data_IF_532816536269
#
_entry.id   IF_532816536269
#
_cell.length_a   1.000
_cell.length_b   1.000
_cell.length_c   1.000
_cell.angle_alpha   90.00
_cell.angle_beta   90.00
_cell.angle_gamma   90.00
#
_symmetry.space_group_name_H-M   'P 1'
#
loop_
_entity.id
_entity.type
_entity.pdbx_description
1 polymer ?
#
# COMPACT_ATOMS: atom_id res chain seq x y z
N UNK A 1 -16.95 9.00 -23.07
CA UNK A 1 -17.80 7.71 -23.65
C UNK A 1 -17.37 6.66 -22.66
N UNK A 2 -16.40 6.35 -22.10
CA UNK A 2 -16.32 5.26 -20.54
C UNK A 2 -17.06 5.60 -19.78
N UNK A 3 -17.06 6.79 -18.95
CA UNK A 3 -18.04 7.18 -17.94
C UNK A 3 -19.43 6.99 -18.02
N UNK A 4 -20.01 7.22 -19.31
CA UNK A 4 -21.56 6.67 -20.18
C UNK A 4 -21.98 5.19 -19.73
N UNK A 5 -20.91 4.51 -20.37
CA UNK A 5 -21.28 2.86 -20.36
C UNK A 5 -21.19 2.32 -18.89
N UNK A 6 -19.73 2.77 -18.10
CA UNK A 6 -20.13 2.48 -16.70
C UNK A 6 -21.63 2.92 -16.01
N UNK A 7 -22.13 3.99 -15.97
CA UNK A 7 -23.04 3.92 -15.75
C UNK A 7 -24.05 3.02 -15.98
N UNK A 8 -24.25 2.83 -17.36
CA UNK A 8 -25.13 2.40 -17.48
C UNK A 8 -25.53 0.67 -17.71
N UNK A 9 -24.14 0.30 -16.80
CA UNK A 9 -24.14 -1.05 -16.59
C UNK A 9 -24.51 -1.69 -14.90
N UNK A 10 -24.84 -0.52 -14.34
CA UNK A 10 -24.94 0.00 -12.36
C UNK A 10 -26.14 0.26 -12.78
N UNK A 11 -27.12 0.76 -13.51
CA UNK A 11 -28.60 1.49 -13.50
C UNK A 11 -29.52 0.68 -13.69
N UNK A 12 -30.41 0.19 -12.68
CA UNK A 12 -31.60 -0.20 -13.16
C UNK A 12 -32.43 0.57 -13.56
N UNK A 13 -33.59 -0.52 -14.24
CA UNK A 13 -34.84 -0.34 -15.22
C UNK A 13 -35.36 1.08 -14.84
N UNK A 14 -35.26 1.44 -13.82
CA UNK A 14 -35.92 1.94 -12.70
C UNK A 14 -35.00 3.21 -12.24
N UNK A 15 -33.97 3.69 -13.06
CA UNK A 15 -33.56 4.61 -13.00
C UNK A 15 -32.27 4.69 -11.19
N UNK A 16 -32.51 3.63 -10.37
CA UNK A 16 -31.54 3.96 -9.51
C UNK A 16 -30.52 3.14 -9.65
N UNK A 17 -29.59 3.10 -8.90
CA UNK A 17 -28.37 2.58 -8.57
C UNK A 17 -28.24 1.19 -8.08
N UNK A 18 -27.82 0.09 -8.58
CA UNK A 18 -27.77 -0.84 -7.89
C UNK A 18 -26.84 -0.90 -6.49
N UNK A 19 -27.01 -1.08 -5.47
CA UNK A 19 -26.78 -0.86 -4.35
C UNK A 19 -26.25 -2.21 -3.98
N UNK A 20 -24.72 -2.42 -4.05
CA UNK A 20 -24.58 -4.12 -3.51
C UNK A 20 -24.38 -4.80 -2.70
N UNK A 21 -24.84 -4.10 -1.46
CA UNK A 21 -25.22 -4.43 0.20
C UNK A 21 -26.53 -3.97 0.59
N UNK A 22 -27.24 -3.62 -0.32
CA UNK A 22 -28.82 -3.38 -0.32
C UNK A 22 -29.21 -1.70 0.63
N UNK A 23 -30.47 -1.58 0.77
CA UNK A 23 -30.98 -0.65 1.45
C UNK A 23 -30.37 -0.57 3.21
N UNK A 24 -29.88 0.81 3.47
CA UNK A 24 -29.63 0.63 4.99
C UNK A 24 -28.23 0.63 5.46
N UNK A 25 -27.29 -0.11 3.76
CA UNK A 25 -26.13 -0.60 4.16
C UNK A 25 -25.29 0.78 3.93
N UNK A 26 -25.38 1.84 3.93
CA UNK A 26 -25.02 3.20 3.56
C UNK A 26 -22.68 3.03 3.49
N UNK A 27 -23.06 2.76 4.85
CA UNK A 27 -21.87 2.74 5.65
C UNK A 27 -20.72 1.66 5.55
N UNK A 28 -21.41 0.56 5.17
CA UNK A 28 -20.63 -0.75 4.99
C UNK A 28 -20.11 -0.79 3.21
N UNK A 29 -20.88 -0.55 2.35
CA UNK A 29 -20.78 0.00 1.09
C UNK A 29 -19.67 0.90 1.30
N UNK A 30 -19.66 2.03 1.38
CA UNK A 30 -18.26 2.78 1.95
C UNK A 30 -16.94 2.22 2.27
N UNK A 31 -17.05 1.43 3.22
CA UNK A 31 -15.74 0.39 3.99
C UNK A 31 -15.66 -0.21 2.49
N UNK A 32 -15.88 -1.03 1.93
CA UNK A 32 -15.99 -1.76 0.83
C UNK A 32 -15.16 -1.18 -0.40
N UNK A 33 -16.34 0.02 -0.80
CA UNK A 33 -15.59 1.17 -1.52
C UNK A 33 -14.09 1.62 -1.75
N UNK A 34 -14.26 1.81 -0.06
CA UNK A 34 -12.35 2.48 0.23
C UNK A 34 -11.50 1.55 0.03
N UNK A 35 -11.69 0.40 0.85
CA UNK A 35 -10.70 -0.29 0.69
C UNK A 35 -10.56 -1.11 -0.97
N UNK A 36 -11.35 -0.97 -1.67
CA UNK A 36 -11.16 -1.43 -3.09
C UNK A 36 -10.44 -0.24 -4.00
N UNK A 37 -10.92 0.90 -4.08
CA UNK A 37 -9.96 2.61 -4.29
C UNK A 37 -8.54 2.28 -3.67
N UNK A 38 -8.31 2.20 -2.72
CA UNK A 38 -6.92 2.17 -1.71
C UNK A 38 -5.84 0.91 -2.89
N UNK A 39 -6.81 0.04 -2.62
CA UNK A 39 -6.00 -1.17 -3.37
C UNK A 39 -5.58 -0.93 -5.17
N UNK A 40 -6.47 -0.38 -5.34
CA UNK A 40 -6.74 0.43 -6.87
C UNK A 40 -5.24 0.95 -6.93
N UNK A 41 -5.40 2.00 -6.03
CA UNK A 41 -4.62 3.57 -5.95
C UNK A 41 -3.14 2.79 -5.81
N UNK A 42 -3.09 1.57 -4.83
CA UNK A 42 -1.70 0.98 -4.31
C UNK A 42 -0.79 0.47 -5.60
N UNK A 43 -1.85 -0.54 -6.88
CA UNK A 43 -1.28 -0.68 -7.55
C UNK A 43 -0.92 0.24 -9.28
N UNK A 44 -2.16 1.53 -9.21
CA UNK A 44 -1.36 2.23 -9.88
C UNK A 44 0.09 2.93 -9.43
N UNK A 45 0.04 2.96 -7.82
CA UNK A 45 1.73 3.65 -7.55
C UNK A 45 2.63 2.86 -7.68
N UNK A 46 2.63 1.26 -7.51
CA UNK A 46 3.52 0.24 -7.70
C UNK A 46 4.09 -0.59 -9.01
N UNK A 47 2.93 0.45 -9.65
CA UNK A 47 3.86 0.60 -11.59
C UNK A 47 3.90 2.02 -11.99
N UNK A 48 4.58 2.66 -10.58
CA UNK A 48 4.95 4.26 -11.40
C UNK A 48 3.93 4.73 -11.79
N UNK A 49 2.90 5.09 -11.73
CA UNK A 49 1.58 5.40 -12.22
C UNK A 49 1.02 6.72 -11.38
N UNK A 50 0.18 7.62 -11.42
CA UNK A 50 -0.49 8.40 -11.09
C UNK A 50 -2.23 8.64 -11.34
N UNK A 51 -3.07 9.17 -10.78
CA UNK A 51 -4.30 9.35 -11.33
C UNK A 51 -4.41 10.83 -11.41
N UNK A 52 -3.56 11.48 -11.68
CA UNK A 52 -3.52 12.62 -11.90
C UNK A 52 -4.48 13.66 -10.96
N UNK A 53 -4.41 13.16 -9.59
CA UNK A 53 -4.92 14.27 -8.56
C UNK A 53 -4.48 14.61 -7.46
N UNK A 54 -4.52 14.89 -6.54
CA UNK A 54 -3.93 15.10 -5.37
C UNK A 54 -2.98 14.16 -4.41
N UNK A 55 -3.03 13.47 -5.46
CA UNK A 55 -2.07 11.98 -5.13
C UNK A 55 -0.13 12.10 -5.80
N UNK A 56 -0.77 13.32 -6.55
CA UNK A 56 0.52 14.13 -7.30
C UNK A 56 1.63 14.73 -5.89
N UNK A 57 0.73 15.35 -5.38
CA UNK A 57 1.29 16.39 -3.92
C UNK A 57 1.79 15.17 -2.70
N UNK A 58 1.02 14.37 -2.55
CA UNK A 58 1.37 13.36 -2.05
C UNK A 58 2.95 12.22 -2.25
N UNK A 59 2.65 11.99 -3.96
CA UNK A 59 4.21 11.75 -4.19
C UNK A 59 5.25 12.51 -4.10
N UNK A 60 5.15 13.53 -4.45
CA UNK A 60 6.34 14.88 -4.35
C UNK A 60 6.47 14.87 -2.87
N UNK A 61 5.72 14.87 -1.59
CA UNK A 61 5.92 15.11 -0.53
C UNK A 61 6.78 13.60 -0.08
N UNK A 62 5.98 12.88 -0.41
CA UNK A 62 6.91 11.26 -0.10
C UNK A 62 8.67 11.49 -0.76
N UNK A 63 8.58 11.96 -1.85
CA UNK A 63 9.91 11.77 -2.25
C UNK A 63 10.77 12.83 -1.74
N UNK A 64 10.74 13.95 -1.15
CA UNK A 64 11.21 15.00 -0.43
C UNK A 64 11.26 14.52 1.40
N UNK A 65 10.16 14.28 1.40
CA UNK A 65 10.23 13.74 3.35
C UNK A 65 10.07 12.33 3.46
N UNK A 66 10.84 11.58 4.40
CA UNK A 66 10.72 10.17 4.64
C UNK A 66 9.44 9.79 5.58
N UNK A 67 8.05 10.37 4.76
CA UNK A 67 6.94 9.74 5.27
C UNK A 67 6.35 8.99 4.28
N UNK A 68 5.14 7.80 4.69
CA UNK A 68 4.63 7.10 3.56
C UNK A 68 3.75 7.65 2.82
N UNK A 69 3.13 7.08 1.59
CA UNK A 69 2.53 7.84 0.55
C UNK A 69 1.16 7.86 1.38
N UNK A 70 0.69 7.45 1.85
CA UNK A 70 -0.90 7.50 2.62
C UNK A 70 -0.95 8.85 3.82
N UNK A 71 0.19 8.75 4.47
CA UNK A 71 0.48 9.94 5.23
C UNK A 71 0.65 11.39 4.69
N UNK A 72 0.86 11.47 3.18
CA UNK A 72 1.38 12.50 2.36
C UNK A 72 -0.22 12.72 1.85
N UNK A 73 -1.25 11.53 1.48
CA UNK A 73 -2.51 11.58 1.02
C UNK A 73 -3.34 12.60 2.28
N UNK A 74 -3.29 11.95 3.33
CA UNK A 74 -3.80 12.18 4.96
C UNK A 74 -3.90 13.76 4.83
N UNK A 75 -2.10 14.23 4.41
CA UNK A 75 -2.10 15.53 4.78
C UNK A 75 -2.79 16.62 3.96
N UNK A 76 -2.76 16.29 2.67
CA UNK A 76 -3.99 16.74 1.53
C UNK A 76 -4.92 16.77 1.77
N UNK A 77 -5.59 15.62 1.96
CA UNK A 77 -6.97 15.40 1.76
C UNK A 77 -7.31 15.85 3.36
N UNK A 78 -6.65 15.92 4.29
CA UNK A 78 -7.19 16.76 5.21
C UNK A 78 -7.61 18.49 5.19
N UNK A 79 -6.60 18.71 4.51
CA UNK A 79 -6.84 20.54 4.06
C UNK A 79 -8.33 20.46 3.23
N UNK A 80 -8.40 19.90 2.35
CA UNK A 80 -9.37 19.61 1.08
C UNK A 80 -10.77 19.38 2.45
N UNK A 81 -10.84 18.37 3.11
CA UNK A 81 -12.18 17.93 3.75
C UNK A 81 -12.18 19.08 4.70
N UNK A 82 -11.32 19.78 5.38
CA UNK A 82 -11.13 20.73 6.23
C UNK A 82 -11.98 22.03 5.85
N UNK A 83 -11.74 22.02 4.51
CA UNK A 83 -11.90 23.37 3.65
C UNK A 83 -13.64 23.46 3.40
N UNK A 84 -14.48 22.45 3.41
CA UNK A 84 -15.37 21.82 3.03
C UNK A 84 -16.71 22.77 4.15
N UNK A 85 -15.51 23.26 5.39
CA UNK A 85 -16.59 23.44 6.70
C UNK A 85 -17.17 25.01 6.21
N UNK A 86 -16.40 25.34 5.43
CA UNK A 86 -15.96 26.76 4.90
C UNK A 86 -17.09 27.22 3.81
N UNK A 87 -17.72 26.16 3.09
CA UNK A 87 -18.37 26.38 2.16
C UNK A 87 -19.52 26.00 2.39
N UNK A 88 -20.37 27.23 2.51
CA UNK A 88 -21.51 27.07 2.63
C UNK A 88 -22.77 26.44 1.85
N UNK A 89 -22.32 26.37 0.56
CA UNK A 89 -23.28 25.93 -1.23
C UNK A 89 -23.65 24.33 -0.64
N UNK A 90 -22.54 23.69 0.47
CA UNK A 90 -22.70 22.20 1.48
C UNK A 90 -24.20 21.93 1.79
N UNK A 91 -24.62 22.40 2.40
CA UNK A 91 -26.18 22.25 2.76
C UNK A 91 -25.40 23.04 4.38
N UNK A 92 -26.92 22.84 4.78
CA UNK A 92 -26.75 23.20 6.68
C UNK A 92 -25.89 22.26 7.16
N UNK A 93 -25.03 23.46 8.64
CA UNK A 93 -24.00 23.03 9.35
C UNK A 93 -24.29 21.53 9.87
N UNK A 94 -25.03 20.91 10.08
CA UNK A 94 -25.10 19.80 10.57
C UNK A 94 -25.10 18.60 9.24
N UNK A 95 -25.52 18.99 8.10
CA UNK A 95 -24.85 18.04 6.96
C UNK A 95 -23.57 17.86 6.82
N UNK A 96 -23.26 19.30 6.84
CA UNK A 96 -21.44 19.82 6.46
C UNK A 96 -20.73 18.70 7.73
N UNK A 97 -21.02 18.89 9.03
CA UNK A 97 -20.52 17.86 9.48
C UNK A 97 -20.45 16.59 9.60
N UNK A 98 -21.29 16.07 9.31
CA UNK A 98 -22.18 14.71 8.34
C UNK A 98 -20.89 14.25 7.42
N UNK A 99 -20.74 15.21 6.52
CA UNK A 99 -19.81 14.99 5.71
C UNK A 99 -18.51 14.85 5.64
N UNK A 100 -18.01 15.59 6.76
CA UNK A 100 -16.66 15.59 7.61
C UNK A 100 -16.15 14.01 7.91
N UNK A 101 -17.01 14.24 8.53
CA UNK A 101 -16.80 12.46 9.38
C UNK A 101 -16.79 11.64 8.46
N UNK A 102 -17.70 11.43 7.28
CA UNK A 102 -17.73 10.23 6.48
C UNK A 102 -15.91 10.48 5.24
N UNK A 103 -15.85 11.97 5.03
CA UNK A 103 -14.56 12.28 4.86
C UNK A 103 -13.94 11.31 5.41
N UNK A 104 -13.54 11.62 6.50
CA UNK A 104 -12.29 11.65 7.52
C UNK A 104 -12.49 10.25 7.53
N UNK A 105 -13.45 9.15 8.15
CA UNK A 105 -13.38 7.67 7.93
C UNK A 105 -13.07 6.96 6.53
N UNK A 106 -13.39 7.62 5.00
CA UNK A 106 -13.41 7.23 4.33
C UNK A 106 -11.59 7.46 3.85
N UNK A 107 -10.84 9.03 4.06
CA UNK A 107 -9.71 9.18 3.67
C UNK A 107 -9.04 7.99 4.59
N UNK A 108 -9.08 8.09 6.20
CA UNK A 108 -8.27 6.66 7.23
C UNK A 108 -8.48 5.37 6.47
N UNK A 109 -9.39 4.75 5.84
CA UNK A 109 -9.94 3.51 5.64
C UNK A 109 -8.98 3.75 4.23
N UNK A 110 -9.17 4.25 3.23
CA UNK A 110 -8.38 4.03 2.06
C UNK A 110 -6.63 4.58 2.04
N UNK A 111 -6.44 5.32 2.99
CA UNK A 111 -4.66 5.40 2.81
C UNK A 111 -3.82 4.67 3.83
N UNK A 112 -5.11 3.61 4.58
CA UNK A 112 -4.15 2.59 4.97
C UNK A 112 -4.34 1.32 4.41
N UNK A 113 -5.58 1.33 3.88
CA UNK A 113 -5.05 0.21 2.91
C UNK A 113 -3.97 0.13 1.51
N UNK A 114 -3.73 1.52 1.49
CA UNK A 114 -3.13 2.03 -0.04
C UNK A 114 -1.50 1.53 0.64
N UNK A 115 -1.34 2.13 2.29
CA UNK A 115 -0.12 1.68 2.43
C UNK A 115 -0.02 0.22 2.72
N UNK A 116 -0.63 -0.55 3.44
CA UNK A 116 -0.50 -1.50 3.50
C UNK A 116 -0.38 -2.46 2.63
N UNK A 117 -1.26 -2.22 1.76
CA UNK A 117 -0.47 -3.16 -0.20
C UNK A 117 0.39 -2.64 -0.78
N UNK A 118 1.45 -1.25 -0.72
CA UNK A 118 2.02 -0.92 -0.39
C UNK A 118 3.37 -1.76 0.07
N UNK A 119 3.52 -1.70 1.20
CA UNK A 119 4.44 -2.10 1.91
C UNK A 119 4.41 -3.67 1.97
N UNK A 120 3.06 -4.76 1.82
CA UNK A 120 3.53 -5.74 1.22
C UNK A 120 4.08 -6.21 0.33
N UNK A 121 4.19 -5.50 -1.08
CA UNK A 121 4.86 -5.79 -2.08
C UNK A 121 6.46 -5.22 -1.97
N UNK A 122 6.67 -4.38 -0.92
CA UNK A 122 8.15 -3.84 -0.71
C UNK A 122 8.92 -4.57 0.10
N UNK A 123 8.30 -5.69 0.67
CA UNK A 123 8.69 -6.69 1.75
C UNK A 123 10.08 -7.16 1.44
N UNK A 124 10.77 -6.99 1.62
CA UNK A 124 12.59 -8.06 1.84
C UNK A 124 12.97 -8.42 2.87
N UNK A 125 13.19 -9.94 2.67
CA UNK A 125 13.73 -10.77 3.72
C UNK A 125 14.86 -11.18 3.38
N UNK A 126 16.02 -10.83 4.73
CA UNK A 126 17.56 -10.70 4.77
C UNK A 126 18.06 -12.28 5.40
N UNK A 127 18.42 -13.02 4.42
CA UNK A 127 18.98 -14.61 4.88
C UNK A 127 20.34 -14.37 5.72
N UNK A 128 20.25 -15.19 6.76
CA UNK A 128 21.72 -15.06 7.38
C UNK A 128 21.83 -16.51 7.50
N UNK A 129 22.74 -16.89 7.05
CA UNK A 129 23.09 -18.66 6.98
C UNK A 129 24.71 -18.65 7.42
N UNK A 130 24.52 -19.54 8.92
CA UNK A 130 25.67 -19.30 9.52
C UNK A 130 26.00 -21.33 9.15
N UNK A 131 26.88 -21.73 9.10
CA UNK A 131 27.18 -23.27 8.25
C UNK A 131 29.13 -23.43 8.20
N UNK A 132 29.51 -24.03 8.47
CA UNK A 132 30.96 -24.20 8.09
C UNK A 132 31.03 -25.47 6.79
N UNK A 133 29.91 -25.44 6.29
CA UNK A 133 29.93 -25.61 4.63
C UNK A 133 29.25 -24.49 3.84
N UNK A 134 30.08 -23.79 4.14
CA UNK A 134 29.56 -22.08 3.78
C UNK A 134 30.05 -22.04 1.82
N UNK A 135 30.95 -22.64 1.25
CA UNK A 135 30.98 -22.45 0.00
C UNK A 135 30.53 -23.83 -0.76
N UNK A 136 29.95 -24.65 -0.36
CA UNK A 136 28.92 -25.79 -0.63
C UNK A 136 27.49 -25.08 -0.77
N UNK A 137 27.04 -24.68 -0.02
CA UNK A 137 25.84 -23.71 -0.13
C UNK A 137 25.72 -22.26 -0.88
N UNK A 138 26.93 -21.33 -0.97
CA UNK A 138 26.82 -20.45 -1.77
C UNK A 138 26.82 -20.89 -2.87
N UNK A 139 27.68 -21.76 -3.44
CA UNK A 139 27.58 -22.45 -4.96
C UNK A 139 26.45 -23.10 -5.49
N UNK A 140 25.54 -23.32 -4.60
CA UNK A 140 24.37 -24.22 -4.82
C UNK A 140 23.34 -22.79 -4.99
N UNK A 141 23.32 -21.60 -3.85
CA UNK A 141 22.76 -20.74 -3.82
C UNK A 141 22.93 -20.09 -5.19
N UNK A 142 23.69 -19.71 -5.46
CA UNK A 142 24.37 -18.75 -6.46
C UNK A 142 23.72 -19.47 -7.90
N UNK A 143 23.93 -20.97 -8.08
CA UNK A 143 23.29 -21.52 -9.03
C UNK A 143 21.87 -22.11 -9.27
N UNK A 144 21.27 -21.90 -8.14
CA UNK A 144 19.63 -21.86 -8.66
C UNK A 144 18.77 -20.59 -8.35
N UNK A 145 19.08 -19.90 -7.69
CA UNK A 145 18.82 -18.72 -7.53
C UNK A 145 19.38 -17.16 -8.32
N UNK A 146 20.12 -17.40 -8.88
CA UNK A 146 20.57 -16.49 -9.48
C UNK A 146 20.81 -14.68 -8.55
N UNK A 147 20.92 -15.07 -7.27
CA UNK A 147 21.26 -14.30 -6.16
C UNK A 147 22.70 -13.60 -6.06
N UNK A 148 22.85 -12.23 -5.79
CA UNK A 148 23.94 -12.00 -5.30
C UNK A 148 23.70 -12.01 -3.67
N UNK A 149 25.07 -12.48 -3.37
CA UNK A 149 25.28 -12.93 -1.33
C UNK A 149 26.67 -12.50 -1.31
N UNK A 150 26.59 -11.78 -0.18
CA UNK A 150 27.96 -11.68 0.51
C UNK A 150 28.22 -12.47 1.58
N UNK A 151 29.44 -12.99 1.89
CA UNK A 151 30.26 -13.97 2.90
C UNK A 151 30.97 -12.95 3.89
N UNK A 152 30.89 -13.06 5.04
CA UNK A 152 30.86 -12.09 6.20
C UNK A 152 31.88 -13.16 7.27
N UNK A 153 32.86 -12.47 7.66
CA UNK A 153 34.32 -13.08 8.29
C UNK A 153 33.70 -13.00 9.68
N UNK A 154 33.55 -14.10 10.64
CA UNK A 154 32.96 -13.46 11.87
C UNK A 154 33.73 -14.62 12.72
N UNK A 155 33.76 -14.10 14.15
CA UNK A 155 34.44 -15.43 15.29
C UNK A 155 33.62 -15.38 16.12
N UNK A 156 33.35 -16.58 16.48
CA UNK A 156 32.38 -17.03 17.98
C UNK A 156 32.81 -16.13 18.95
N UNK A 157 32.03 -15.71 19.55
CA UNK A 157 32.61 -14.62 20.78
C UNK A 157 32.95 -15.72 22.06
N UNK A 158 32.70 -16.77 21.88
CA UNK A 158 32.76 -17.61 23.26
C UNK A 158 34.10 -19.04 22.82
N UNK A 159 33.77 -19.25 21.47
CA UNK A 159 34.82 -20.11 20.98
C UNK A 159 35.87 -19.68 20.78
N UNK A 160 35.80 -18.42 19.81
CA UNK A 160 37.41 -17.92 19.14
C UNK A 160 37.35 -18.58 17.64
N UNK A 161 36.25 -19.27 17.18
CA UNK A 161 36.50 -19.87 16.22
C UNK A 161 35.92 -19.32 14.85
N UNK A 162 36.64 -19.31 14.17
CA UNK A 162 36.06 -18.68 12.65
C UNK A 162 34.57 -19.04 12.27
N UNK A 163 34.03 -18.21 11.99
CA UNK A 163 33.00 -18.36 11.41
C UNK A 163 32.24 -17.55 10.01
N UNK A 164 32.21 -18.45 9.09
CA UNK A 164 31.01 -17.38 7.85
C UNK A 164 29.80 -17.83 8.08
N UNK A 165 29.29 -16.48 7.69
CA UNK A 165 27.87 -15.86 7.66
C UNK A 165 27.63 -15.33 5.87
N UNK A 166 26.73 -16.52 5.42
CA UNK A 166 26.20 -16.27 3.98
C UNK A 166 24.83 -15.08 4.35
N UNK A 167 24.95 -14.08 3.82
CA UNK A 167 24.31 -13.08 3.83
C UNK A 167 23.54 -12.85 2.53
N UNK A 168 21.71 -12.87 2.28
CA UNK A 168 21.53 -12.85 0.90
C UNK A 168 20.17 -12.31 1.28
N UNK A 169 19.76 -11.10 0.35
CA UNK A 169 18.66 -10.16 0.47
C UNK A 169 17.85 -11.01 -1.14
N UNK A 170 16.58 -11.14 -0.39
CA UNK A 170 15.51 -11.40 -1.18
C UNK A 170 14.02 -10.91 -1.58
N UNK A 171 13.15 -10.76 -2.26
CA UNK A 171 12.02 -10.78 -1.72
C UNK A 171 11.22 -12.01 -1.48
N UNK A 172 9.91 -11.00 -0.23
CA UNK A 172 9.41 -12.40 0.53
C UNK A 172 8.76 -13.11 -0.54
N UNK A 173 8.80 -13.06 -1.56
CA UNK A 173 8.12 -13.80 -2.79
C UNK A 173 8.92 -15.19 -3.13
N UNK A 174 10.45 -15.01 -3.24
CA UNK A 174 11.60 -15.40 -3.32
C UNK A 174 11.61 -16.43 -2.52
N UNK A 175 11.36 -15.76 -1.11
CA UNK A 175 12.12 -16.62 -0.02
C UNK A 175 11.44 -18.37 -0.18
N UNK A 176 10.24 -18.53 -0.69
CA UNK A 176 10.23 -19.95 -0.86
C UNK A 176 10.91 -20.66 -1.11
N UNK A 177 11.37 -20.15 -2.48
CA UNK A 177 12.72 -20.81 -3.28
C UNK A 177 13.66 -21.33 -2.97
N UNK A 178 14.42 -20.60 -1.76
CA UNK A 178 15.50 -20.21 -1.01
C UNK A 178 15.71 -21.19 -0.09
N UNK A 179 14.36 -22.13 0.62
CA UNK A 179 14.28 -23.18 1.02
C UNK A 179 14.10 -23.91 0.67
#
# INVERSE_FOLDING_TARGET
>A
VYKRQAQKVVEMPDGTFYKLMGEGNDFMSLVIGCMLTGTALAIVFLNNGSTGGTDIIAAVVNKYHNISLGMGLIMVDLCIISSSLLIESFGTFPERCTMVVFGLCTMFIECNMLDFVMNWQRQSVQFMIFSKKHQEIANAIAKETEHTMTILDGHGWYSGDPIKVICLMAKKRESVEIF
#
